data_IF_740953066364
#
_entry.id   IF_740953066364
#
_cell.length_a   1.000
_cell.length_b   1.000
_cell.length_c   1.000
_cell.angle_alpha   90.00
_cell.angle_beta   90.00
_cell.angle_gamma   90.00
#
_symmetry.space_group_name_H-M   'P 1'
#
loop_
_entity.id
_entity.type
_entity.pdbx_description
1 polymer ?
#
# COMPACT_ATOMS: atom_id res chain seq x y z
N UNK A 1 -6.76 -19.54 12.88
CA UNK A 1 -5.77 -19.88 12.38
C UNK A 1 -5.89 -20.45 10.61
N UNK A 2 -5.34 -19.47 9.79
CA UNK A 2 -5.79 -19.73 8.23
C UNK A 2 -5.34 -21.15 7.75
N UNK A 3 -6.35 -21.71 7.86
CA UNK A 3 -6.09 -23.03 6.97
C UNK A 3 -6.80 -23.14 5.82
N UNK A 4 -5.46 -23.60 5.33
CA UNK A 4 -5.79 -23.17 3.32
C UNK A 4 -5.21 -25.05 3.14
N UNK A 5 -5.87 -25.72 1.70
CA UNK A 5 -5.35 -26.72 1.05
C UNK A 5 -3.90 -26.51 0.69
N UNK A 6 -2.61 -27.11 0.54
CA UNK A 6 -1.36 -26.99 0.19
C UNK A 6 -1.81 -26.52 -1.57
N UNK A 7 -2.56 -27.16 -2.29
CA UNK A 7 -2.11 -26.58 -3.82
C UNK A 7 -2.79 -25.48 -4.09
N UNK A 8 -4.00 -24.92 -3.17
CA UNK A 8 -4.29 -23.45 -3.38
C UNK A 8 -2.98 -22.26 -2.31
N UNK A 9 -2.50 -22.77 -1.57
CA UNK A 9 -1.59 -22.17 -0.99
C UNK A 9 -0.85 -21.54 -1.73
N UNK A 10 0.09 -23.02 -2.59
CA UNK A 10 1.19 -22.72 -3.29
C UNK A 10 0.95 -22.25 -4.57
N UNK A 11 -0.22 -22.46 -5.43
CA UNK A 11 -0.75 -22.07 -6.68
C UNK A 11 -1.17 -20.33 -6.24
N UNK A 12 -1.16 -19.66 -4.93
CA UNK A 12 -1.22 -18.08 -4.71
C UNK A 12 -0.01 -17.50 -4.32
N UNK A 13 1.18 -18.53 -4.62
CA UNK A 13 2.60 -18.10 -4.60
C UNK A 13 3.26 -18.17 -6.12
N UNK A 14 2.52 -18.53 -6.76
CA UNK A 14 2.99 -18.55 -8.15
C UNK A 14 3.59 -20.04 -8.35
N UNK A 15 3.68 -20.93 -7.85
CA UNK A 15 4.00 -22.49 -8.42
C UNK A 15 3.34 -23.39 -9.41
N UNK A 16 2.43 -22.71 -10.00
CA UNK A 16 1.98 -22.83 -10.78
C UNK A 16 0.30 -23.03 -10.78
N UNK A 17 -0.17 -23.61 -11.76
CA UNK A 17 -1.70 -23.97 -11.85
C UNK A 17 -1.73 -24.91 -10.82
N UNK A 18 -2.80 -25.74 -10.30
CA UNK A 18 -3.48 -26.86 -9.53
C UNK A 18 -2.98 -27.79 -9.75
N UNK A 19 -2.85 -28.31 -11.63
CA UNK A 19 -2.51 -29.39 -12.30
C UNK A 19 -1.09 -29.54 -11.66
N UNK A 20 0.09 -28.74 -12.07
CA UNK A 20 1.28 -28.57 -12.07
C UNK A 20 1.74 -28.45 -10.40
N UNK A 21 1.04 -28.05 -9.77
CA UNK A 21 1.15 -28.18 -8.18
C UNK A 21 1.09 -29.69 -7.60
N UNK A 22 0.15 -30.51 -8.06
CA UNK A 22 -0.35 -31.84 -8.30
C UNK A 22 0.59 -32.94 -8.80
N UNK A 23 1.15 -32.36 -10.00
CA UNK A 23 2.62 -32.77 -10.28
C UNK A 23 3.53 -33.05 -9.58
N UNK A 24 4.21 -31.54 -9.17
CA UNK A 24 5.17 -31.65 -8.09
C UNK A 24 5.23 -32.33 -6.71
N UNK A 25 3.77 -32.41 -6.39
CA UNK A 25 3.42 -33.07 -4.96
C UNK A 25 3.62 -34.73 -5.30
N UNK A 26 3.07 -35.48 -6.48
CA UNK A 26 3.99 -36.88 -7.28
C UNK A 26 4.76 -37.04 -7.15
N UNK A 27 5.81 -35.74 -8.16
CA UNK A 27 7.28 -36.06 -7.73
C UNK A 27 7.91 -36.38 -6.35
N UNK A 28 7.23 -35.79 -4.71
CA UNK A 28 7.81 -35.88 -4.29
C UNK A 28 8.92 -34.57 -3.65
N UNK A 29 8.72 -33.30 -4.77
CA UNK A 29 9.33 -32.33 -4.75
C UNK A 29 8.71 -31.28 -3.30
N UNK A 30 7.54 -31.56 -2.78
CA UNK A 30 6.75 -30.78 -1.93
C UNK A 30 7.08 -31.69 -0.37
N UNK A 31 7.67 -30.82 0.31
CA UNK A 31 7.65 -31.37 2.00
C UNK A 31 6.59 -30.25 2.79
N UNK A 32 5.95 -30.80 3.74
CA UNK A 32 5.48 -30.23 5.06
C UNK A 32 6.11 -30.51 6.22
N UNK A 33 6.59 -29.30 6.99
CA UNK A 33 6.70 -29.60 7.87
C UNK A 33 8.14 -30.72 7.87
N UNK A 34 8.99 -30.56 6.57
CA UNK A 34 10.14 -31.33 6.52
C UNK A 34 9.56 -33.45 6.37
N UNK A 35 8.36 -33.52 5.93
CA UNK A 35 7.61 -34.97 5.73
C UNK A 35 7.14 -34.54 3.98
N UNK A 36 7.44 -35.36 3.25
CA UNK A 36 7.41 -35.78 2.11
C UNK A 36 5.71 -35.65 1.49
N UNK A 37 4.68 -34.65 1.01
CA UNK A 37 3.41 -34.56 1.22
C UNK A 37 3.03 -35.43 0.00
N UNK A 38 2.20 -36.16 0.17
CA UNK A 38 1.40 -37.08 -0.96
C UNK A 38 -0.05 -37.08 -1.32
N UNK A 39 -0.47 -35.97 -0.57
CA UNK A 39 -1.87 -35.16 -1.34
C UNK A 39 -1.56 -34.02 -1.47
N UNK A 40 -2.20 -33.18 -2.22
CA UNK A 40 -2.22 -31.87 -2.66
C UNK A 40 -3.22 -31.21 -1.81
N UNK A 41 -3.83 -32.33 -2.24
CA UNK A 41 -5.51 -31.06 -1.20
C UNK A 41 -5.07 -31.56 0.23
N UNK A 42 -4.31 -31.96 0.98
CA UNK A 42 -4.01 -31.54 2.33
C UNK A 42 -4.21 -30.66 2.79
N UNK A 43 -4.68 -30.21 4.15
CA UNK A 43 -4.96 -28.62 4.96
C UNK A 43 -3.69 -28.55 5.70
N UNK A 44 -2.90 -27.38 5.35
CA UNK A 44 -1.62 -27.11 6.47
C UNK A 44 -2.56 -25.85 6.84
N UNK A 45 -1.91 -25.50 8.03
CA UNK A 45 -1.88 -24.12 8.82
C UNK A 45 -0.72 -22.77 8.23
N UNK A 46 -1.25 -22.14 7.94
CA UNK A 46 -0.46 -21.09 6.91
C UNK A 46 0.56 -20.38 7.75
N UNK A 47 0.24 -20.38 9.36
CA UNK A 47 1.06 -19.98 10.38
C UNK A 47 1.69 -20.68 11.16
N UNK A 48 2.10 -21.87 11.17
CA UNK A 48 2.50 -23.03 11.84
C UNK A 48 3.10 -24.07 10.76
N UNK A 49 2.89 -24.06 9.55
CA UNK A 49 3.23 -25.39 9.24
C UNK A 49 4.59 -24.47 7.61
N UNK A 50 5.36 -25.49 7.98
CA UNK A 50 6.78 -25.24 6.91
C UNK A 50 6.25 -25.67 5.57
N UNK A 51 6.82 -25.19 4.62
CA UNK A 51 6.57 -26.00 3.23
C UNK A 51 7.58 -25.31 2.91
N UNK A 52 8.12 -26.41 1.70
CA UNK A 52 9.21 -26.22 1.16
C UNK A 52 8.91 -26.69 -0.41
N UNK A 53 9.39 -26.41 -1.68
CA UNK A 53 9.11 -27.06 -2.97
C UNK A 53 10.84 -26.75 -3.56
N UNK A 54 11.09 -28.13 -3.91
CA UNK A 54 12.30 -28.69 -4.56
C UNK A 54 13.69 -27.79 -3.79
N UNK A 55 13.00 -27.90 -2.39
CA UNK A 55 14.49 -27.82 -1.54
C UNK A 55 14.07 -26.60 -0.88
N UNK A 56 13.53 -25.77 -1.49
CA UNK A 56 13.53 -24.26 -1.22
C UNK A 56 12.10 -24.11 -0.19
N UNK A 57 12.68 -23.06 1.13
CA UNK A 57 11.52 -22.64 2.02
C UNK A 57 10.60 -22.44 1.21
N UNK A 58 8.71 -22.24 1.19
CA UNK A 58 8.16 -21.02 0.84
C UNK A 58 7.11 -20.59 2.01
N UNK A 59 7.75 -19.02 2.13
CA UNK A 59 6.61 -18.42 3.30
C UNK A 59 5.32 -18.61 2.63
N UNK A 60 4.32 -19.51 3.12
CA UNK A 60 3.37 -19.22 3.08
C UNK A 60 2.52 -18.39 4.30
N UNK A 61 1.89 -17.32 3.29
CA UNK A 61 1.08 -16.07 3.84
C UNK A 61 -0.84 -15.88 3.52
N UNK A 62 -1.37 -16.16 4.26
CA UNK A 62 -2.73 -15.91 3.75
C UNK A 62 -3.15 -14.72 2.66
N UNK A 63 -2.45 -13.70 3.15
CA UNK A 63 -2.53 -12.60 2.13
C UNK A 63 -1.10 -11.58 1.99
N UNK A 64 -1.33 -11.03 0.88
CA UNK A 64 0.62 -10.66 0.63
C UNK A 64 0.06 -8.90 0.81
N UNK A 65 1.04 -8.37 1.29
CA UNK A 65 1.58 -7.30 1.60
C UNK A 65 2.70 -6.54 1.02
N UNK A 66 2.78 -5.49 -0.01
CA UNK A 66 3.88 -4.88 -0.60
C UNK A 66 4.12 -3.65 -0.57
N UNK A 67 4.96 -2.96 -0.22
CA UNK A 67 5.30 -1.55 -0.46
C UNK A 67 5.83 -1.32 -1.96
N UNK A 68 4.77 -0.37 -2.16
CA UNK A 68 5.07 0.30 -3.56
C UNK A 68 6.08 1.38 -3.55
N UNK A 69 7.30 2.10 -4.04
CA UNK A 69 7.61 3.62 -4.32
C UNK A 69 6.72 3.80 -5.66
N UNK A 70 5.52 4.21 -5.32
CA UNK A 70 4.97 4.83 -6.49
C UNK A 70 5.53 6.41 -7.13
N UNK A 71 5.92 5.93 -8.52
CA UNK A 71 6.48 6.81 -9.75
C UNK A 71 5.43 8.02 -9.85
N UNK A 72 5.66 8.92 -10.50
CA UNK A 72 4.53 9.65 -11.31
C UNK A 72 4.46 9.35 -12.50
N UNK A 73 2.80 9.39 -13.16
CA UNK A 73 2.40 8.79 -14.39
C UNK A 73 1.32 7.22 -14.37
N UNK A 74 1.59 7.05 -13.30
CA UNK A 74 0.73 6.01 -12.84
C UNK A 74 -0.17 6.20 -12.16
N UNK A 75 -1.03 5.38 -12.47
CA UNK A 75 -2.62 5.31 -11.65
C UNK A 75 -2.77 4.32 -10.24
N UNK A 76 -3.46 4.96 -9.16
CA UNK A 76 -3.89 3.98 -7.82
C UNK A 76 -4.95 3.14 -8.53
N UNK A 77 -4.73 2.38 -9.41
CA UNK A 77 -5.83 1.11 -9.96
C UNK A 77 -5.43 -0.02 -10.16
N UNK A 78 -6.21 -0.94 -9.98
CA UNK A 78 -6.00 -2.28 -10.15
C UNK A 78 -6.00 -2.44 -11.85
N UNK A 79 -6.64 -2.30 -12.58
CA UNK A 79 -6.22 -2.31 -13.98
C UNK A 79 -7.27 -1.10 -14.86
N UNK A 80 -6.83 -0.02 -15.83
CA UNK A 80 -7.16 0.91 -16.37
C UNK A 80 -6.80 0.09 -17.85
N UNK A 81 -8.02 0.62 -19.05
CA UNK A 81 -7.77 0.31 -20.68
C UNK A 81 -7.01 1.79 -21.14
N UNK A 82 -6.69 2.79 -20.55
CA UNK A 82 -5.88 3.78 -20.95
C UNK A 82 -4.37 4.31 -20.62
N UNK A 83 -4.64 3.81 -19.40
CA UNK A 83 -3.28 4.58 -18.24
C UNK A 83 -2.89 3.08 -17.67
N UNK A 84 -1.45 3.37 -17.69
CA UNK A 84 -0.49 2.66 -16.58
C UNK A 84 -1.10 2.59 -14.88
N UNK A 85 -1.18 1.23 -15.11
CA UNK A 85 -1.37 1.42 -13.32
C UNK A 85 0.10 0.76 -12.44
N UNK A 86 -0.26 1.37 -10.61
CA UNK A 86 0.35 0.27 -9.96
C UNK A 86 0.47 -0.68 -10.03
N UNK A 87 -0.01 -1.71 -10.24
CA UNK A 87 -0.12 -3.16 -10.71
C UNK A 87 0.77 -3.65 -11.87
N UNK A 88 0.98 -2.96 -12.75
CA UNK A 88 1.80 -2.96 -14.04
C UNK A 88 3.37 -3.10 -13.76
N UNK A 89 3.30 -2.28 -12.72
CA UNK A 89 5.06 -2.21 -12.19
C UNK A 89 5.59 -2.94 -11.28
N UNK A 90 4.34 -4.11 -10.90
CA UNK A 90 4.85 -5.23 -10.35
C UNK A 90 5.83 -6.69 -11.01
N UNK A 91 6.66 -6.62 -10.22
CA UNK A 91 7.53 -8.25 -11.09
C UNK A 91 6.69 -9.33 -10.75
N UNK A 92 6.75 -10.27 -12.09
CA UNK A 92 6.07 -11.04 -12.25
C UNK A 92 5.82 -12.37 -10.78
N UNK A 93 6.84 -12.56 -9.98
CA UNK A 93 6.54 -12.99 -8.55
C UNK A 93 5.74 -12.61 -7.79
N UNK A 94 6.03 -11.06 -7.64
CA UNK A 94 4.60 -10.27 -6.41
C UNK A 94 3.20 -10.60 -7.12
N UNK A 95 3.18 -10.67 -8.58
CA UNK A 95 1.76 -10.56 -9.35
C UNK A 95 1.06 -11.59 -8.53
N UNK A 96 -0.27 -11.47 -7.85
CA UNK A 96 -1.44 -12.29 -7.16
C UNK A 96 -2.67 -11.91 -7.63
N UNK A 97 -3.95 -12.76 -7.89
CA UNK A 97 -4.66 -12.54 -8.27
C UNK A 97 -5.45 -11.48 -7.11
N UNK A 98 -6.44 -10.41 -7.29
CA UNK A 98 -6.75 -10.15 -6.16
C UNK A 98 -6.31 -8.70 -5.54
N UNK A 99 -4.80 -8.49 -6.05
CA UNK A 99 -4.49 -7.51 -5.52
C UNK A 99 -4.80 -6.32 -5.93
N UNK A 100 -4.91 -5.10 -4.82
CA UNK A 100 -5.23 -3.69 -5.02
C UNK A 100 -4.59 -2.70 -3.94
N UNK A 101 -4.66 -1.84 -4.86
CA UNK A 101 -3.90 -0.46 -4.15
C UNK A 101 -4.90 -0.07 -2.31
N UNK A 102 -3.99 0.42 -1.78
CA UNK A 102 -4.15 0.18 -0.56
C UNK A 102 -5.26 2.24 -0.36
N UNK A 103 -6.31 2.58 -0.89
CA UNK A 103 -6.40 4.13 -0.91
C UNK A 103 -5.27 4.55 -2.18
N UNK A 104 -5.81 5.86 -2.63
CA UNK A 104 -4.99 6.49 -3.78
C UNK A 104 -4.30 7.30 -3.81
N UNK A 105 -3.45 7.54 -4.57
CA UNK A 105 -2.60 8.40 -4.80
C UNK A 105 -2.84 9.04 -6.22
N UNK A 106 -2.59 10.21 -6.11
CA UNK A 106 -3.28 11.07 -7.77
C UNK A 106 -2.06 10.47 -8.59
N UNK A 107 -2.17 10.79 -10.18
CA UNK A 107 -1.33 10.26 -10.91
C UNK A 107 0.39 10.82 -10.79
N UNK A 108 0.07 11.90 -10.60
CA UNK A 108 0.92 13.16 -10.00
C UNK A 108 2.10 13.03 -8.68
N UNK A 109 1.30 12.31 -7.74
CA UNK A 109 1.76 12.25 -6.76
C UNK A 109 2.52 10.83 -6.31
N UNK A 110 3.99 10.63 -5.91
CA UNK A 110 4.32 10.22 -5.39
C UNK A 110 4.67 9.21 -4.00
N UNK A 111 5.20 8.05 -3.94
CA UNK A 111 5.46 7.70 -2.45
C UNK A 111 4.75 6.67 -1.91
N UNK A 112 4.71 6.30 -0.73
CA UNK A 112 4.30 5.34 0.15
C UNK A 112 2.86 4.85 -0.88
N UNK A 113 2.71 3.49 -1.82
CA UNK A 113 1.38 3.25 -1.38
C UNK A 113 1.86 1.76 -1.12
N UNK A 114 0.44 1.04 -0.65
CA UNK A 114 0.34 -0.34 0.18
C UNK A 114 -0.49 -0.82 -0.72
N UNK A 115 0.46 -2.08 -1.02
CA UNK A 115 -0.70 -3.38 -2.17
C UNK A 115 -0.86 -4.61 -1.31
N UNK A 116 -2.26 -4.94 -1.49
CA UNK A 116 -2.72 -6.26 -0.80
C UNK A 116 -3.83 -6.87 -1.42
N UNK A 117 -4.52 -7.97 -0.85
CA UNK A 117 -5.16 -8.41 -1.25
C UNK A 117 -6.07 -9.08 0.13
N UNK A 118 -5.86 -8.10 1.23
CA UNK A 118 -6.67 -8.01 2.43
C UNK A 118 -7.32 -7.42 2.24
N UNK A 119 -8.67 -7.34 2.37
CA UNK A 119 -9.78 -6.62 2.26
C UNK A 119 -10.14 -6.15 3.19
N UNK A 120 -10.00 -6.95 4.31
CA UNK A 120 -10.43 -6.11 5.64
C UNK A 120 -9.28 -5.34 6.45
N UNK A 121 -8.42 -5.61 6.05
CA UNK A 121 -7.09 -4.76 6.94
C UNK A 121 -7.07 -3.39 6.14
N UNK A 122 -7.45 -3.40 4.66
CA UNK A 122 -7.80 -2.20 4.00
C UNK A 122 -8.64 -1.50 4.22
N UNK A 123 -9.84 -1.78 4.11
CA UNK A 123 -10.76 -1.24 4.91
C UNK A 123 -10.96 -0.45 6.48
N UNK A 124 -10.50 -1.30 7.67
CA UNK A 124 -9.18 -0.63 8.40
C UNK A 124 -8.62 0.57 8.19
N UNK A 125 -7.62 0.44 7.41
CA UNK A 125 -6.44 1.54 6.90
C UNK A 125 -7.34 2.33 6.19
N UNK A 126 -8.48 2.42 5.46
CA UNK A 126 -8.73 3.58 4.88
C UNK A 126 -10.26 4.10 5.74
N UNK A 127 -10.79 3.86 6.73
CA UNK A 127 -12.06 3.79 7.50
C UNK A 127 -11.72 5.09 7.73
N UNK A 128 -12.83 6.24 7.64
CA UNK A 128 -12.60 7.83 7.91
C UNK A 128 -12.51 7.16 9.24
N UNK A 129 -13.34 7.00 10.26
CA UNK A 129 -13.92 6.73 11.46
C UNK A 129 -12.11 6.15 12.32
N UNK A 130 -11.32 5.59 11.76
CA UNK A 130 -9.91 5.06 12.28
C UNK A 130 -9.19 6.34 12.11
N UNK A 131 -9.21 7.51 11.57
CA UNK A 131 -8.28 9.17 11.07
C UNK A 131 -6.71 8.35 10.87
N UNK A 132 -6.55 7.31 10.24
CA UNK A 132 -5.29 6.49 9.96
C UNK A 132 -4.48 7.53 9.66
N UNK A 133 -2.75 8.04 10.50
CA UNK A 133 -2.29 9.12 9.44
C UNK A 133 -1.72 9.02 8.57
N UNK A 134 -1.65 9.90 7.48
CA UNK A 134 -0.63 9.60 6.34
C UNK A 134 0.17 11.43 6.63
N UNK A 135 1.72 10.86 6.52
CA UNK A 135 2.46 11.70 6.18
C UNK A 135 2.94 12.01 4.97
N UNK A 136 2.88 13.54 4.32
CA UNK A 136 3.65 13.92 3.20
C UNK A 136 4.50 15.14 3.12
N UNK A 137 5.47 14.79 2.51
CA UNK A 137 6.41 15.88 1.88
C UNK A 137 5.75 16.36 0.99
N UNK A 138 6.18 18.35 1.06
CA UNK A 138 5.49 18.84 -0.13
C UNK A 138 6.23 19.85 -0.42
N UNK A 139 6.71 19.97 -1.77
CA UNK A 139 7.28 21.08 -2.40
C UNK A 139 6.57 21.91 -2.94
N UNK A 140 6.26 23.32 -2.01
CA UNK A 140 5.72 24.70 -3.13
C UNK A 140 6.06 25.19 -3.57
N UNK A 141 5.51 26.37 -4.17
CA UNK A 141 6.05 27.70 -4.99
C UNK A 141 6.78 28.69 -4.60
N UNK A 142 5.89 29.55 -3.37
CA UNK A 142 6.06 29.76 -2.17
C UNK A 142 6.75 29.36 -0.91
N UNK A 143 7.71 29.32 0.13
CA UNK A 143 8.03 28.80 1.63
C UNK A 143 6.44 28.75 2.07
N UNK A 144 5.88 28.36 2.87
CA UNK A 144 4.94 28.04 3.90
C UNK A 144 5.34 29.00 4.83
N UNK A 145 4.52 29.79 6.01
CA UNK A 145 4.58 29.84 6.96
C UNK A 145 4.07 29.49 8.22
N UNK A 146 4.46 30.45 9.38
CA UNK A 146 3.29 30.12 10.65
C UNK A 146 2.12 30.09 10.66
N UNK A 147 1.29 31.20 9.69
CA UNK A 147 0.06 31.84 9.53
C UNK A 147 -0.71 30.21 8.45
N UNK A 148 0.26 29.51 7.66
CA UNK A 148 -0.25 28.38 7.06
C UNK A 148 -0.48 27.45 8.12
N UNK A 149 0.50 27.07 9.16
CA UNK A 149 0.70 25.86 10.16
C UNK A 149 -0.75 26.05 11.11
N UNK A 150 -1.22 27.50 10.87
CA UNK A 150 -2.15 27.96 11.83
C UNK A 150 -3.61 28.03 11.37
N UNK A 151 -3.62 27.74 9.87
CA UNK A 151 -5.00 27.12 9.44
C UNK A 151 -5.12 26.09 9.06
N UNK A 152 -3.76 25.28 8.73
CA UNK A 152 -4.29 23.86 8.58
C UNK A 152 -4.73 23.48 9.84
N UNK A 153 -3.85 23.78 11.33
CA UNK A 153 -4.05 22.71 12.95
C UNK A 153 -5.37 23.42 12.98
N UNK A 154 -6.22 24.84 12.41
CA UNK A 154 -7.77 24.69 12.45
C UNK A 154 -8.91 24.09 11.31
N UNK A 155 -8.05 23.78 10.76
CA UNK A 155 -9.18 23.03 9.83
C UNK A 155 -9.48 23.84 9.05
N UNK A 156 -9.87 23.74 7.60
CA UNK A 156 -10.55 24.69 6.70
C UNK A 156 -11.46 24.04 5.63
N UNK A 157 -12.57 24.93 4.99
CA UNK A 157 -13.40 24.39 4.19
C UNK A 157 -12.64 24.90 2.59
N UNK A 158 -12.89 23.39 1.95
CA UNK A 158 -12.36 23.75 0.48
C UNK A 158 -13.56 24.15 -0.51
N UNK A 159 -13.06 24.97 -0.93
CA UNK A 159 -14.01 25.51 -2.45
C UNK A 159 -14.68 24.48 -2.86
N UNK A 160 -15.20 24.28 -3.68
CA UNK A 160 -15.90 23.36 -4.80
C UNK A 160 -14.94 23.32 -5.96
N UNK A 161 -14.66 21.52 -6.22
CA UNK A 161 -13.49 21.17 -7.27
C UNK A 161 -14.59 20.52 -8.71
N UNK A 162 -14.32 19.84 -9.24
CA UNK A 162 -14.52 19.02 -10.52
C UNK A 162 -15.30 17.64 -10.34
N UNK A 163 -16.29 18.08 -9.82
CA UNK A 163 -17.47 16.84 -9.53
C UNK A 163 -17.36 16.36 -7.76
N UNK A 164 -16.78 17.64 -7.13
CA UNK A 164 -17.01 17.68 -5.75
C UNK A 164 -17.79 18.77 -5.16
N UNK A 165 -18.31 18.76 -4.50
CA UNK A 165 -19.31 19.68 -3.41
C UNK A 165 -18.32 20.46 -2.63
N UNK A 166 -18.07 21.64 -2.34
CA UNK A 166 -17.44 22.51 -0.96
C UNK A 166 -17.59 21.20 0.25
N UNK A 167 -16.32 21.02 0.72
CA UNK A 167 -15.55 20.41 2.05
C UNK A 167 -15.13 20.83 3.24
N UNK A 168 -15.37 20.59 4.21
CA UNK A 168 -14.68 21.23 5.51
C UNK A 168 -13.66 19.75 5.70
N UNK A 169 -12.61 20.16 5.79
CA UNK A 169 -11.41 19.50 6.19
C UNK A 169 -11.27 19.45 7.94
N UNK A 170 -10.78 17.95 8.24
CA UNK A 170 -10.18 18.31 9.46
C UNK A 170 -8.89 19.14 10.08
N UNK A 171 -8.72 19.01 11.40
CA UNK A 171 -7.10 19.72 11.67
C UNK A 171 -6.74 18.91 10.75
N UNK A 172 -5.25 19.40 10.39
CA UNK A 172 -3.55 18.70 9.63
C UNK A 172 -2.37 19.45 10.62
N UNK A 173 -1.79 18.53 11.14
CA UNK A 173 -0.57 19.00 11.36
C UNK A 173 0.41 19.49 9.88
N UNK A 174 1.02 21.00 10.23
CA UNK A 174 2.14 21.21 8.94
C UNK A 174 3.04 21.67 9.72
N UNK A 175 4.26 20.96 9.50
CA UNK A 175 5.78 21.56 9.57
C UNK A 175 6.42 22.56 8.57
N UNK A 176 6.64 23.37 9.12
CA UNK A 176 7.54 24.46 7.87
C UNK A 176 9.02 23.61 7.79
N UNK A 177 9.20 23.81 6.94
CA UNK A 177 10.85 23.45 6.69
C UNK A 177 11.93 24.02 6.03
N UNK A 178 12.91 24.01 5.42
CA UNK A 178 13.58 24.90 4.68
C UNK A 178 13.65 24.89 3.40
N UNK A 179 13.43 26.23 3.04
CA UNK A 179 13.07 26.34 1.47
C UNK A 179 11.68 26.65 1.39
N UNK A 180 11.18 25.71 -0.08
CA UNK A 180 9.75 25.56 0.05
C UNK A 180 9.34 24.18 0.17
N UNK A 181 9.77 23.96 1.36
CA UNK A 181 9.27 22.33 1.81
C UNK A 181 8.68 22.67 3.09
N UNK A 182 7.54 21.59 2.94
CA UNK A 182 7.06 21.58 4.29
C UNK A 182 6.28 20.05 4.48
N UNK A 183 6.44 19.53 5.42
CA UNK A 183 5.67 18.43 6.05
C UNK A 183 4.25 18.47 6.37
N UNK A 184 3.30 17.59 5.94
CA UNK A 184 2.08 17.42 6.19
C UNK A 184 1.38 16.45 7.16
N UNK A 185 0.59 16.34 7.88
CA UNK A 185 -0.29 14.96 8.18
C UNK A 185 -1.61 15.11 8.32
N UNK A 186 -2.24 14.77 7.46
CA UNK A 186 -3.82 14.23 7.33
C UNK A 186 -4.26 13.02 7.74
N UNK A 187 -5.13 13.00 8.53
CA UNK A 187 -6.09 11.84 9.22
C UNK A 187 -7.21 11.51 8.58
N UNK A 188 -7.50 12.19 7.23
CA UNK A 188 -8.55 11.76 6.07
C UNK A 188 -7.60 11.88 4.88
N UNK A 189 -8.49 11.52 3.73
CA UNK A 189 -7.70 11.85 2.37
C UNK A 189 -9.15 12.51 2.06
N UNK A 190 -9.46 13.40 1.38
CA UNK A 190 -10.18 14.13 0.37
C UNK A 190 -9.46 14.67 -1.25
N UNK A 191 -10.41 14.34 -2.14
CA UNK A 191 -10.47 14.97 -3.12
C UNK A 191 -9.11 15.80 -3.57
N UNK A 192 -7.87 15.65 -4.05
CA UNK A 192 -6.56 16.43 -4.00
C UNK A 192 -6.39 17.25 -2.99
N UNK A 193 -6.40 17.24 -1.21
CA UNK A 193 -6.81 17.84 -0.30
C UNK A 193 -6.04 18.91 0.22
N UNK A 194 -4.38 18.21 -0.02
CA UNK A 194 -3.35 19.15 0.54
C UNK A 194 -3.15 19.87 -1.07
N UNK A 195 -3.71 19.47 -2.28
CA UNK A 195 -2.99 20.53 -3.07
C UNK A 195 -4.66 21.83 -3.01
N UNK A 196 -5.44 21.45 -2.64
CA UNK A 196 -6.47 22.68 -2.21
C UNK A 196 -6.76 22.94 -1.11
N UNK A 197 -5.86 22.52 -0.04
CA UNK A 197 -5.74 23.56 1.35
C UNK A 197 -4.47 24.48 0.92
N UNK A 198 -3.47 24.48 0.35
CA UNK A 198 -2.42 25.30 -0.14
C UNK A 198 -3.19 26.22 -0.98
N UNK A 199 -4.11 25.60 -1.67
CA UNK A 199 -4.69 26.74 -3.25
C UNK A 199 -5.95 27.68 -2.48
N UNK A 200 -6.07 27.28 -1.43
CA UNK A 200 -6.85 28.07 -0.26
C UNK A 200 -5.94 29.51 0.12
N UNK A 201 -4.90 29.07 0.86
CA UNK A 201 -3.98 29.64 1.76
C UNK A 201 -3.24 30.70 0.38
N UNK A 202 -3.73 30.58 -1.02
CA UNK A 202 -2.64 31.10 -2.02
C UNK A 202 -1.21 30.74 -2.61
N UNK A 203 -1.06 29.43 -2.06
CA UNK A 203 -0.05 29.01 -2.51
C UNK A 203 -0.14 27.46 -3.49
N UNK A 204 0.88 27.09 -4.12
CA UNK A 204 0.49 25.80 -5.43
C UNK A 204 1.56 24.63 -4.69
N UNK A 205 0.94 23.53 -4.60
CA UNK A 205 2.05 22.07 -4.51
C UNK A 205 2.50 22.07 -6.26
N UNK A 206 3.63 21.98 -6.00
CA UNK A 206 4.38 21.33 -7.54
C UNK A 206 4.93 19.87 -7.05
N UNK A 207 5.33 19.23 -6.01
CA UNK A 207 5.75 18.15 -5.47
C UNK A 207 4.66 17.86 -4.45
N UNK A 208 4.27 16.56 -4.29
CA UNK A 208 4.07 16.02 -3.39
C UNK A 208 3.45 14.31 -3.19
N UNK A 209 4.77 14.34 -1.94
CA UNK A 209 5.44 12.51 -1.63
C UNK A 209 4.88 12.24 -0.59
N UNK A 210 4.63 10.76 -0.53
CA UNK A 210 3.43 10.08 0.54
C UNK A 210 4.90 9.58 1.19
N UNK A 211 5.44 9.71 2.78
CA UNK A 211 6.46 9.18 3.22
C UNK A 211 6.07 8.51 4.21
N UNK A 212 4.71 7.94 4.70
CA UNK A 212 4.10 7.50 5.53
C UNK A 212 2.58 7.17 5.84
N UNK A 213 2.07 6.13 6.11
CA UNK A 213 1.06 5.72 6.24
C UNK A 213 0.57 5.03 7.50
N UNK A 214 0.14 5.38 8.53
CA UNK A 214 -0.20 4.16 9.92
C UNK A 214 1.33 4.53 10.34
N UNK A 215 1.57 3.52 11.16
CA UNK A 215 2.83 2.86 11.27
C UNK A 215 3.50 2.23 10.41
N UNK A 216 3.74 2.83 9.28
CA UNK A 216 4.46 2.14 7.95
C UNK A 216 4.82 3.33 7.24
N UNK A 217 6.54 3.05 6.93
CA UNK A 217 7.00 4.83 6.49
C UNK A 217 7.91 3.54 5.17
N UNK A 218 7.86 5.01 4.23
CA UNK A 218 8.70 4.02 2.74
C UNK A 218 9.68 3.83 3.50
N UNK A 219 10.38 2.67 2.82
CA UNK A 219 11.59 2.16 2.81
C UNK A 219 12.79 3.14 1.63
N UNK A 220 13.29 3.69 2.53
CA UNK A 220 14.68 5.01 1.51
C UNK A 220 15.24 3.95 0.73
N UNK A 221 15.57 2.91 0.86
CA UNK A 221 16.14 2.35 -0.17
C UNK A 221 15.42 1.94 -1.34
N UNK A 222 14.30 1.61 -1.69
CA UNK A 222 13.54 1.77 -2.75
C UNK A 222 13.57 3.13 -3.93
N UNK A 223 13.95 2.84 -4.89
CA UNK A 223 13.63 3.79 -5.93
C UNK A 223 12.43 3.65 -6.58
N UNK A 224 12.35 5.18 -6.64
CA UNK A 224 10.46 5.38 -7.59
C UNK A 224 10.29 3.92 -8.66
N UNK A 225 9.19 3.22 -8.62
CA UNK A 225 8.68 2.19 -9.37
C UNK A 225 9.28 0.91 -8.71
N UNK A 226 10.20 1.29 -7.72
CA UNK A 226 10.42 0.08 -6.92
C UNK A 226 9.38 -0.89 -5.97
N UNK A 227 9.36 -1.81 -5.64
CA UNK A 227 8.78 -2.98 -4.77
C UNK A 227 9.18 -3.94 -4.27
N UNK A 228 8.51 -4.21 -3.08
CA UNK A 228 8.79 -5.31 -1.78
C UNK A 228 7.66 -5.84 -1.16
N UNK A 229 7.56 -7.02 -0.65
CA UNK A 229 7.09 -7.39 0.27
C UNK A 229 7.09 -6.74 1.49
N UNK A 230 6.46 -6.65 2.44
CA UNK A 230 6.41 -5.58 3.87
C UNK A 230 7.11 -7.14 4.93
N UNK A 231 7.78 -6.24 5.86
CA UNK A 231 8.71 -7.35 6.93
C UNK A 231 7.37 -8.04 7.33
N UNK A 232 7.62 -8.91 8.65
CA UNK A 232 6.81 -8.76 9.78
C UNK A 232 6.74 -7.84 10.49
N UNK A 233 7.25 -7.38 11.20
CA UNK A 233 7.42 -6.16 11.75
C UNK A 233 6.30 -5.36 11.08
N UNK A 234 6.45 -4.84 9.95
CA UNK A 234 6.03 -3.59 9.08
C UNK A 234 4.44 -4.39 9.22
N UNK A 235 3.86 -5.27 9.13
CA UNK A 235 2.76 -5.96 8.72
C UNK A 235 2.12 -5.64 10.09
N UNK A 236 2.92 -6.51 11.13
CA UNK A 236 2.19 -6.09 12.23
C UNK A 236 1.91 -3.70 13.11
N UNK A 237 3.22 -3.44 12.48
CA UNK A 237 2.51 -1.88 12.63
C UNK A 237 1.97 -1.18 12.14
N UNK A 238 0.93 -1.85 10.80
CA UNK A 238 -0.23 -1.25 10.14
C UNK A 238 -1.34 -2.26 10.64
N UNK A 239 -1.62 -3.53 11.15
CA UNK A 239 -2.19 -3.79 12.17
C UNK A 239 -2.87 -2.87 13.54
N UNK A 240 -1.62 -2.81 14.50
CA UNK A 240 -2.02 -1.63 15.71
C UNK A 240 -2.60 -0.42 15.08
N UNK A 241 -3.85 -0.14 14.91
CA UNK A 241 -4.42 1.12 14.45
C UNK A 241 -5.73 0.94 14.90
#
# INVERSE_FOLDING_TARGET
>A
MPIRRLDQALASRGFGSRKEIHALVRAGLVLVNGVTAHDASQKIDLESDHVSVRGEEVRLQEFIYIMLHKPQGVISASRDPKAPTVLDLLPTHLCRRGLFPVGRLDKDTTGLLLLTDDGALAHALLSPRRHVPKAYLVTLREPANEQDALAFAAGMRLPPAEGHPPEDCLPAELAVLEGNTARIVLREGKYHQIKRMFAVRGNQVLVLHREAMGGLRLDEGLQPGECRELTAEEVEAIRII
#
